data_IF_298368920840
#
_entry.id   IF_298368920840
#
_cell.length_a   1.000
_cell.length_b   1.000
_cell.length_c   1.000
_cell.angle_alpha   90.00
_cell.angle_beta   90.00
_cell.angle_gamma   90.00
#
_symmetry.space_group_name_H-M   'P 1'
#
loop_
_entity.id
_entity.type
_entity.pdbx_description
1 polymer ?
#
# COMPACT_ATOMS: atom_id res chain seq x y z
N UNK A 1 -13.36 16.03 0.75
CA UNK A 1 -12.44 15.22 -0.31
C UNK A 1 -11.50 14.81 0.68
N UNK A 2 -11.41 13.41 0.96
CA UNK A 2 -10.27 13.18 1.88
C UNK A 2 -8.62 13.30 1.62
N UNK A 3 -8.09 13.40 2.44
CA UNK A 3 -6.46 13.96 2.28
C UNK A 3 -5.86 12.56 2.38
N UNK A 4 -5.48 12.12 1.61
CA UNK A 4 -4.42 10.80 1.04
C UNK A 4 -3.66 10.79 1.72
N UNK A 5 -3.37 10.73 3.06
CA UNK A 5 -2.04 10.42 3.87
C UNK A 5 -1.57 9.73 3.33
N UNK A 6 -0.20 10.36 2.45
CA UNK A 6 0.45 9.62 1.53
C UNK A 6 2.11 9.68 2.93
N UNK A 7 2.71 8.98 3.23
CA UNK A 7 3.59 8.69 4.31
C UNK A 7 4.90 8.29 2.75
N UNK A 8 5.86 8.79 3.14
CA UNK A 8 7.70 8.66 2.44
C UNK A 8 7.93 7.27 3.03
N UNK A 9 7.92 6.38 2.34
CA UNK A 9 8.97 5.24 2.56
C UNK A 9 10.09 5.00 1.67
N UNK A 10 11.01 5.02 2.42
CA UNK A 10 12.83 4.94 2.35
C UNK A 10 13.39 3.58 2.42
N UNK A 11 13.28 2.48 1.29
CA UNK A 11 14.05 1.33 1.80
C UNK A 11 15.33 1.66 0.49
N UNK A 12 16.29 0.66 1.25
CA UNK A 12 17.81 0.23 0.29
C UNK A 12 17.24 -1.41 -0.22
N UNK A 13 17.32 -1.56 -1.69
CA UNK A 13 17.20 -3.14 -1.86
C UNK A 13 18.29 -3.33 -3.58
N UNK A 14 18.80 -4.18 -3.76
CA UNK A 14 20.04 -4.88 -4.52
C UNK A 14 19.50 -4.15 -5.91
N UNK A 15 20.39 -3.00 -6.63
CA UNK A 15 20.57 -2.44 -7.73
C UNK A 15 19.78 -3.44 -8.92
N UNK A 16 20.15 -4.88 -8.58
CA UNK A 16 19.30 -5.94 -9.43
C UNK A 16 17.25 -6.13 -9.29
N UNK A 17 17.16 -5.77 -8.08
CA UNK A 17 15.97 -6.14 -8.12
C UNK A 17 15.48 -4.91 -7.82
N UNK A 18 16.02 -3.43 -8.34
CA UNK A 18 15.35 -2.76 -8.63
C UNK A 18 14.79 -2.73 -10.22
N UNK A 19 16.22 -3.18 -10.79
CA UNK A 19 15.43 -3.01 -12.20
C UNK A 19 14.37 -3.84 -12.58
N UNK A 20 14.50 -4.95 -12.03
CA UNK A 20 13.26 -5.85 -11.90
C UNK A 20 12.07 -5.58 -11.63
N UNK A 21 11.80 -4.65 -10.90
CA UNK A 21 10.76 -4.07 -9.60
C UNK A 21 10.19 -2.58 -11.16
N UNK A 22 11.05 -1.95 -11.31
CA UNK A 22 10.80 -0.85 -12.67
C UNK A 22 10.63 -2.09 -13.95
N UNK A 23 10.95 -3.01 -14.17
CA UNK A 23 10.37 -3.88 -14.86
C UNK A 23 9.06 -4.07 -15.56
N UNK A 24 8.64 -4.88 -13.99
CA UNK A 24 7.27 -5.35 -13.64
C UNK A 24 6.32 -3.79 -13.47
N UNK A 25 6.77 -2.93 -12.95
CA UNK A 25 5.76 -1.35 -12.66
C UNK A 25 5.17 -0.96 -14.06
N UNK A 26 6.48 -1.07 -15.03
CA UNK A 26 6.50 -0.66 -16.42
C UNK A 26 5.54 -1.71 -17.13
N UNK A 27 5.38 -2.80 -17.14
CA UNK A 27 4.84 -4.02 -17.48
C UNK A 27 3.05 -3.22 -16.96
N UNK A 28 3.01 -3.35 -15.85
CA UNK A 28 1.81 -2.64 -15.38
C UNK A 28 1.17 -1.27 -15.27
N UNK A 29 1.78 -0.90 -16.72
CA UNK A 29 1.61 0.45 -16.88
C UNK A 29 1.62 1.81 -15.62
N UNK A 30 1.75 0.82 -14.01
CA UNK A 30 2.23 2.15 -13.22
C UNK A 30 3.60 2.19 -12.66
N UNK A 31 3.73 3.57 -11.79
CA UNK A 31 4.74 3.91 -11.28
C UNK A 31 5.37 3.06 -9.89
N UNK A 32 6.52 3.11 -10.17
CA UNK A 32 7.32 1.87 -8.82
C UNK A 32 6.66 2.09 -7.37
N UNK A 33 6.27 3.31 -7.01
CA UNK A 33 5.63 3.64 -6.17
C UNK A 33 4.09 2.60 -5.66
N UNK A 34 3.57 2.86 -6.78
CA UNK A 34 2.15 2.21 -6.88
C UNK A 34 2.38 0.80 -6.79
N UNK A 35 3.13 0.18 -7.63
CA UNK A 35 4.09 -1.08 -7.98
C UNK A 35 4.23 -1.67 -6.58
N UNK A 36 5.25 -0.55 -5.56
CA UNK A 36 5.56 -1.30 -4.46
C UNK A 36 4.17 -1.12 -3.33
N UNK A 37 2.97 -0.41 -3.60
CA UNK A 37 1.95 -0.48 -2.94
C UNK A 37 1.12 -1.77 -2.92
N UNK A 38 0.65 -2.05 -4.93
CA UNK A 38 0.39 -3.32 -4.82
C UNK A 38 0.65 -4.42 -3.96
N UNK A 39 2.62 -4.90 -3.67
CA UNK A 39 2.98 -5.76 -3.62
C UNK A 39 2.87 -6.23 -1.69
N UNK A 40 3.05 -4.37 -1.02
CA UNK A 40 2.57 -4.94 0.08
C UNK A 40 1.22 -5.15 0.69
N UNK A 41 0.21 -4.98 -0.65
CA UNK A 41 -1.56 -5.09 0.11
C UNK A 41 -1.12 -6.83 -0.26
N UNK A 42 -0.66 -7.61 -1.40
CA UNK A 42 -0.72 -8.89 -1.77
C UNK A 42 -0.29 -9.41 -0.82
N UNK A 43 0.93 -9.22 -0.13
CA UNK A 43 1.93 -9.57 0.78
C UNK A 43 0.84 -9.53 2.32
N UNK A 44 0.17 -8.57 2.12
CA UNK A 44 -0.67 -8.75 3.66
C UNK A 44 -2.02 -9.27 3.86
N UNK A 45 -2.63 -9.00 2.64
CA UNK A 45 -4.04 -9.99 2.18
C UNK A 45 -3.65 -11.47 2.43
N UNK A 46 -2.10 -12.07 2.06
CA UNK A 46 -1.82 -13.43 1.74
C UNK A 46 -1.54 -13.87 3.43
N UNK A 47 -1.02 -12.67 4.32
CA UNK A 47 -0.35 -13.02 5.66
C UNK A 47 -1.56 -13.08 6.56
N UNK A 48 -2.73 -12.39 5.94
CA UNK A 48 -4.10 -11.70 6.90
C UNK A 48 -3.64 -10.63 7.59
N UNK A 49 -2.38 -9.39 7.10
CA UNK A 49 -2.37 -8.40 7.96
C UNK A 49 -3.54 -7.51 7.73
N UNK A 50 -4.12 -6.97 8.86
CA UNK A 50 -5.29 -5.79 8.47
C UNK A 50 -4.29 -4.29 7.78
N UNK A 51 -4.77 -4.04 6.75
CA UNK A 51 -3.94 -2.72 6.13
C UNK A 51 -5.24 -1.58 6.63
N UNK A 52 -5.37 -1.20 7.89
CA UNK A 52 -5.89 0.07 8.11
C UNK A 52 -6.34 1.12 7.48
N UNK A 53 -6.96 1.34 6.20
CA UNK A 53 -7.11 2.47 5.54
C UNK A 53 -7.71 3.29 6.67
N UNK A 54 -6.48 5.04 6.52
CA UNK A 54 -7.04 5.98 7.66
C UNK A 54 -8.05 6.62 7.40
N UNK A 55 -9.15 6.20 6.88
CA UNK A 55 -10.39 6.85 6.82
C UNK A 55 -11.43 6.34 6.93
N UNK A 56 -11.23 5.46 7.85
CA UNK A 56 -12.74 4.10 8.07
C UNK A 56 -12.56 3.75 9.53
N UNK A 57 -11.96 5.06 10.70
CA UNK A 57 -12.19 5.21 11.77
C UNK A 57 -14.03 5.33 12.35
N UNK A 58 -14.57 4.12 12.44
CA UNK A 58 -15.99 4.01 13.18
C UNK A 58 -16.41 5.56 13.46
N UNK A 59 -17.55 5.31 12.60
CA UNK A 59 -19.08 6.16 13.08
C UNK A 59 -19.94 4.93 13.31
N UNK A 60 -19.69 3.85 14.22
CA UNK A 60 -20.56 2.89 15.06
C UNK A 60 -20.62 3.31 16.36
N UNK A 61 -20.67 4.06 16.93
CA UNK A 61 -20.73 4.63 18.53
C UNK A 61 -22.31 4.79 18.69
N UNK A 62 -23.38 3.56 18.23
CA UNK A 62 -24.89 3.12 18.54
C UNK A 62 -25.04 2.56 18.88
N UNK A 63 -24.81 2.73 20.57
CA UNK A 63 -25.60 1.88 21.29
C UNK A 63 -26.11 3.01 22.55
N UNK A 64 -27.40 3.19 22.08
CA UNK A 64 -28.42 3.81 23.11
C UNK A 64 -28.53 2.40 23.89
N UNK A 65 -28.46 2.37 25.16
CA UNK A 65 -29.60 2.15 26.32
C UNK A 65 -29.61 2.74 27.28
#
# INVERSE_FOLDING_TARGET
>A
MATTKTATLTFRIDPSLKEALRTAAQQEHRSIANMVEVLIRDYCERHGIAIESPGETDNSGEHSV
#
